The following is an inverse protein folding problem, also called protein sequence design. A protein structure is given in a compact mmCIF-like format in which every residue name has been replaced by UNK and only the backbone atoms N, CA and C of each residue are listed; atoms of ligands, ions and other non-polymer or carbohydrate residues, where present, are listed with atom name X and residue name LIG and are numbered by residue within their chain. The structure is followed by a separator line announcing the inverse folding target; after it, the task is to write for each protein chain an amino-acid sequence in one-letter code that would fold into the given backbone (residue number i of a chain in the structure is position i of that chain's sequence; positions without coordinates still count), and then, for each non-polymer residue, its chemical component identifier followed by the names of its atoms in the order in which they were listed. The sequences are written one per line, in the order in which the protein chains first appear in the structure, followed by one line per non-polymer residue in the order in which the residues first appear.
data_IF_705340506090
#
_entry.id   IF_705340506090
#
_cell.length_a   1.000
_cell.length_b   1.000
_cell.length_c   1.000
_cell.angle_alpha   90.00
_cell.angle_beta   90.00
_cell.angle_gamma   90.00
#
_symmetry.space_group_name_H-M   'P 1'
#
loop_
_entity.id
_entity.type
_entity.pdbx_description
1 polymer ?
#
# COMPACT_ATOMS: atom_id res chain seq x y z
N UNK A 1 -8.94 -15.33 -2.08
CA UNK A 1 -8.33 -14.75 -3.08
C UNK A 1 -7.00 -13.80 -2.98
N UNK A 2 -7.53 -12.74 -2.16
CA UNK A 2 -5.64 -12.26 -1.60
C UNK A 2 -5.04 -13.30 -0.40
N UNK A 3 -5.04 -13.83 0.28
CA UNK A 3 -4.81 -15.02 1.01
C UNK A 3 -4.36 -16.09 0.70
N UNK A 4 -4.47 -16.28 -1.08
CA UNK A 4 -4.12 -17.30 -1.83
C UNK A 4 -3.16 -16.95 -2.57
N UNK A 5 -2.27 -15.52 -2.45
CA UNK A 5 -1.71 -15.27 -3.19
C UNK A 5 -2.13 -14.90 -5.11
N UNK A 6 -3.68 -14.47 -4.74
CA UNK A 6 -4.54 -14.01 -6.22
C UNK A 6 -4.34 -12.50 -6.31
N UNK A 7 -3.85 -11.98 -7.81
CA UNK A 7 -4.28 -10.63 -8.13
C UNK A 7 -5.71 -10.25 -7.55
N UNK A 8 -5.84 -9.11 -7.00
CA UNK A 8 -7.57 -8.63 -7.01
C UNK A 8 -7.04 -7.33 -7.47
N UNK A 9 -8.22 -7.06 -8.58
CA UNK A 9 -8.57 -5.77 -9.41
C UNK A 9 -10.09 -5.20 -8.65
N UNK A 10 -9.85 -3.97 -7.60
CA UNK A 10 -10.63 -3.31 -6.54
C UNK A 10 -10.86 -1.59 -7.44
N UNK A 11 -12.18 -1.25 -7.46
CA UNK A 11 -12.43 -0.03 -7.72
C UNK A 11 -11.84 0.58 -6.52
N UNK A 12 -11.36 2.17 -7.03
CA UNK A 12 -11.14 2.99 -6.23
C UNK A 12 -11.62 4.44 -6.58
N UNK A 13 -11.80 5.58 -5.80
CA UNK A 13 -12.16 6.65 -6.30
C UNK A 13 -11.85 7.41 -7.54
N UNK A 14 -10.41 6.76 -8.15
CA UNK A 14 -9.69 7.75 -8.74
C UNK A 14 -9.28 6.49 -10.58
N UNK A 15 -8.90 4.99 -10.08
CA UNK A 15 -8.81 4.39 -10.86
C UNK A 15 -9.00 3.29 -10.28
N UNK A 16 -8.73 2.01 -11.21
CA UNK A 16 -8.64 0.55 -10.78
C UNK A 16 -7.49 0.41 -10.43
N UNK A 17 -7.66 0.04 -8.97
CA UNK A 17 -6.23 -0.71 -8.19
C UNK A 17 -6.16 -2.28 -8.56
N UNK A 18 -5.19 -2.77 -8.88
CA UNK A 18 -4.78 -4.16 -8.55
C UNK A 18 -3.92 -4.49 -7.47
N UNK A 19 -4.29 -4.62 -6.49
CA UNK A 19 -3.78 -5.05 -4.92
C UNK A 19 -3.42 -6.71 -5.37
N UNK A 20 -2.52 -6.72 -4.60
CA UNK A 20 -1.75 -8.12 -3.88
C UNK A 20 -1.59 -7.86 -2.57
N UNK A 21 -1.39 -8.91 -1.44
CA UNK A 21 -0.60 -8.86 -0.19
C UNK A 21 0.44 -8.52 -0.32
N UNK A 22 0.49 -6.83 0.43
CA UNK A 22 2.03 -6.34 0.44
C UNK A 22 3.39 -7.08 1.06
N UNK A 23 2.56 -8.19 1.87
CA UNK A 23 3.81 -8.98 2.74
C UNK A 23 4.20 -10.51 1.44
N UNK A 24 3.68 -10.26 0.67
CA UNK A 24 4.18 -11.44 -0.17
C UNK A 24 4.70 -11.08 -1.34
N UNK A 25 6.05 -11.40 -1.31
CA UNK A 25 7.02 -11.30 -2.31
C UNK A 25 6.79 -11.46 -3.75
N UNK A 26 6.14 -12.82 -3.73
CA UNK A 26 5.44 -13.28 -4.90
C UNK A 26 4.68 -12.58 -5.28
N UNK A 27 3.63 -12.44 -4.68
CA UNK A 27 2.17 -11.90 -5.18
C UNK A 27 2.73 -10.27 -5.53
N UNK A 28 3.73 -9.43 -4.98
CA UNK A 28 4.15 -8.43 -5.36
C UNK A 28 4.57 -8.32 -7.01
N UNK A 29 5.47 -9.45 -6.59
CA UNK A 29 6.22 -9.67 -8.37
C UNK A 29 5.10 -9.74 -9.72
N UNK A 30 4.05 -10.87 -9.02
CA UNK A 30 3.16 -11.02 -10.09
C UNK A 30 2.03 -9.59 -10.23
N UNK A 31 2.49 -8.62 -9.51
CA UNK A 31 1.64 -7.33 -9.56
C UNK A 31 2.59 -6.55 -10.78
N UNK A 32 3.96 -6.64 -10.80
CA UNK A 32 4.78 -5.91 -11.51
C UNK A 32 4.75 -7.24 -13.06
N UNK A 33 5.03 -7.97 -13.16
CA UNK A 33 4.80 -9.18 -14.32
C UNK A 33 3.55 -8.62 -14.85
N UNK A 34 2.42 -8.48 -14.34
CA UNK A 34 1.02 -7.97 -15.17
C UNK A 34 0.45 -6.99 -15.45
N UNK A 35 1.01 -5.67 -15.00
CA UNK A 35 1.15 -4.33 -14.97
C UNK A 35 2.31 -4.04 -16.67
N UNK A 36 3.31 -4.94 -16.90
CA UNK A 36 4.61 -4.59 -17.25
C UNK A 36 5.08 -3.17 -16.61
N UNK A 37 5.16 -3.16 -16.19
CA UNK A 37 5.98 -2.02 -15.18
C UNK A 37 7.00 -2.64 -14.80
N UNK A 38 8.50 -1.62 -14.83
CA UNK A 38 9.16 -1.92 -14.07
C UNK A 38 9.59 -2.21 -13.09
N UNK A 39 10.42 -2.75 -12.36
CA UNK A 39 10.49 -3.02 -11.15
C UNK A 39 10.74 -2.25 -9.96
N UNK A 40 11.40 -0.98 -10.33
CA UNK A 40 12.03 -0.22 -9.73
C UNK A 40 11.01 1.14 -9.40
N UNK A 41 9.26 0.65 -9.95
CA UNK A 41 8.45 1.63 -9.49
C UNK A 41 7.55 1.72 -8.37
N UNK A 42 7.45 2.30 -7.24
CA UNK A 42 7.08 1.82 -6.11
C UNK A 42 5.38 1.72 -6.11
N UNK A 43 4.97 0.80 -5.69
CA UNK A 43 3.51 0.37 -5.49
C UNK A 43 3.21 1.12 -3.90
N UNK A 44 1.58 1.31 -3.84
CA UNK A 44 1.31 2.45 -2.69
C UNK A 44 0.43 1.17 -2.14
N UNK A 45 0.80 0.68 -1.26
CA UNK A 45 0.39 0.27 -0.43
C UNK A 45 -0.81 0.49 0.59
N UNK A 46 -2.02 -0.18 0.42
CA UNK A 46 -3.23 0.26 1.04
C UNK A 46 -3.81 -0.42 2.32
N UNK A 47 -3.98 0.43 3.58
CA UNK A 47 -4.21 0.02 4.74
C UNK A 47 -5.53 0.12 5.28
N UNK A 48 -5.81 -0.98 6.45
CA UNK A 48 -7.12 -0.45 6.79
C UNK A 48 -7.31 0.52 7.47
N UNK A 49 -8.71 1.20 7.87
CA UNK A 49 -8.54 2.32 8.88
C UNK A 49 -8.23 1.97 10.69
N UNK A 50 -8.37 0.54 10.58
CA UNK A 50 -7.79 0.20 11.71
C UNK A 50 -6.54 -0.59 11.78
N UNK A 51 -5.70 -0.18 10.54
CA UNK A 51 -4.32 -1.18 10.70
C UNK A 51 -3.20 -0.17 11.39
N UNK A 52 -1.99 -0.89 11.80
CA UNK A 52 -1.29 -0.54 12.43
C UNK A 52 -0.15 0.37 11.39
N UNK A 53 -0.33 1.41 11.25
CA UNK A 53 0.75 2.16 9.99
C UNK A 53 2.22 2.06 10.64
N UNK A 54 2.78 1.79 11.73
CA UNK A 54 3.54 1.79 12.65
C UNK A 54 4.29 0.48 12.14
N UNK A 55 3.80 -0.63 11.92
CA UNK A 55 4.03 -1.82 11.01
C UNK A 55 4.80 -1.33 9.84
N UNK A 56 4.00 -0.37 8.77
CA UNK A 56 4.53 0.11 7.40
C UNK A 56 5.69 0.60 7.56
N UNK A 57 5.93 2.08 8.36
CA UNK A 57 6.35 2.59 8.24
C UNK A 57 6.91 3.19 9.23
N UNK A 58 8.25 3.74 10.14
CA UNK A 58 9.15 4.33 10.89
C UNK A 58 10.03 5.14 10.45
N UNK A 59 10.79 6.12 11.50
CA UNK A 59 9.43 6.83 12.28
C UNK A 59 8.43 7.46 11.67
N UNK A 60 7.28 7.37 11.98
CA UNK A 60 6.30 8.24 11.68
C UNK A 60 6.07 9.61 12.61
N UNK A 61 6.46 11.22 11.95
CA UNK A 61 6.69 12.24 12.22
C UNK A 61 5.39 12.68 12.41
N UNK A 62 5.76 13.67 13.37
CA UNK A 62 4.28 14.42 14.28
C UNK A 62 3.23 14.58 13.06
N UNK A 63 4.14 15.69 11.91
CA UNK A 63 2.83 16.06 10.93
C UNK A 63 2.39 14.74 9.79
N UNK A 64 3.02 14.21 9.77
CA UNK A 64 2.50 13.07 9.09
C UNK A 64 1.43 12.16 10.06
N UNK A 65 1.36 12.14 11.63
CA UNK A 65 0.39 11.66 12.47
C UNK A 65 -0.83 12.74 11.56
N UNK A 66 -0.56 14.04 12.24
CA UNK A 66 -2.06 14.83 11.78
C UNK A 66 -2.40 14.53 10.79
N UNK A 67 -1.37 14.96 9.52
CA UNK A 67 -2.35 14.54 8.19
C UNK A 67 -3.15 13.20 8.20
N UNK A 68 -2.72 11.96 8.69
CA UNK A 68 -3.51 11.01 8.57
C UNK A 68 -4.47 11.11 9.72
N UNK A 69 -4.65 11.78 10.67
CA UNK A 69 -5.84 11.81 11.52
C UNK A 69 -6.74 12.80 10.94
N UNK A 70 -6.33 13.90 9.80
CA UNK A 70 -7.46 14.88 9.37
C UNK A 70 -7.99 13.90 8.42
N UNK A 71 -7.42 13.10 7.08
CA UNK A 71 -7.79 13.05 5.80
C UNK A 71 -7.27 11.28 5.74
N UNK A 72 -6.98 10.54 6.59
CA UNK A 72 -7.80 9.38 6.38
C UNK A 72 -8.92 8.79 7.07
N UNK A 73 -9.67 7.73 6.74
CA UNK A 73 -9.33 7.50 5.48
C UNK A 73 -10.22 8.85 4.80
N UNK A 74 -9.19 8.40 3.25
CA UNK A 74 -9.23 9.49 1.98
C UNK A 74 -8.41 9.59 1.33
N UNK A 75 -8.58 10.18 0.39
CA UNK A 75 -7.53 10.21 -1.03
C UNK A 75 -5.87 11.16 -0.90
N UNK A 76 -5.80 10.55 0.54
CA UNK A 76 -4.03 11.10 0.82
C UNK A 76 -3.17 10.24 0.85
N UNK A 77 -1.85 10.23 0.05
CA UNK A 77 -0.77 9.48 -0.26
C UNK A 77 0.53 10.10 0.82
N UNK A 78 1.03 9.26 1.64
CA UNK A 78 2.22 9.89 2.69
C UNK A 78 3.03 8.93 2.09
N UNK A 79 4.12 9.52 1.77
CA UNK A 79 6.11 8.70 1.55
C UNK A 79 6.72 9.11 2.68
N UNK A 80 6.23 7.49 3.32
CA UNK A 80 7.22 6.92 4.66
C UNK A 80 8.61 6.40 4.85
N UNK A 81 9.13 6.44 5.05
CA UNK A 81 10.55 5.54 5.34
C UNK A 81 9.76 4.14 5.60
N UNK A 82 10.47 3.13 4.73
CA UNK A 82 9.78 1.53 5.02
C UNK A 82 10.39 1.21 6.50
N UNK A 83 9.40 0.30 7.35
CA UNK A 83 9.96 -0.20 8.36
C UNK A 83 10.62 -1.30 8.21
N UNK A 84 11.23 -1.37 9.24
CA UNK A 84 13.00 -2.26 8.75
C UNK A 84 13.08 -3.46 8.96
N UNK A 85 11.07 -4.09 8.93
CA UNK A 85 11.53 -5.92 8.55
C UNK A 85 10.61 -6.24 6.82
#
# INVERSE_FOLDING_TARGET
MLEQGGLVAFPTETVYGLGADAENPAAVAAIYAAKGRPSNHPVIVHVSPEADIGYWAQPIPADARKLIAAFWPGPLTLILKRAAH
#
